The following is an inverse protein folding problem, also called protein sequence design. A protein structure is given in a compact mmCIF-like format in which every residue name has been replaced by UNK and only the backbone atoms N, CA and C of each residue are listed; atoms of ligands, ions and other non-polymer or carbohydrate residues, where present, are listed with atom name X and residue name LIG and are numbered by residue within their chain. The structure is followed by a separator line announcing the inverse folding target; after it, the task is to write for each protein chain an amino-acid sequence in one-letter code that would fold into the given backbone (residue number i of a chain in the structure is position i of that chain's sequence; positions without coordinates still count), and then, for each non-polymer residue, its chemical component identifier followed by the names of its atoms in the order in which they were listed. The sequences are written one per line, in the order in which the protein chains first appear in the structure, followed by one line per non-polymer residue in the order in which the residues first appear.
data_IF_775606275721
#
_entry.id   IF_775606275721
#
_cell.length_a   1.000
_cell.length_b   1.000
_cell.length_c   1.000
_cell.angle_alpha   90.00
_cell.angle_beta   90.00
_cell.angle_gamma   90.00
#
_symmetry.space_group_name_H-M   'P 1'
#
loop_
_entity.id
_entity.type
_entity.pdbx_description
1 polymer ?
#
# COMPACT_ATOMS: atom_id res chain seq x y z
N UNK A 1 15.15 1.09 -9.17
CA UNK A 1 14.14 1.93 -9.61
C UNK A 1 13.62 0.94 -10.38
N UNK A 2 12.08 0.67 -10.70
CA UNK A 2 11.83 0.03 -12.27
C UNK A 2 10.57 0.82 -12.53
N UNK A 3 10.88 0.86 -13.97
CA UNK A 3 9.87 1.57 -14.51
C UNK A 3 9.44 0.90 -15.55
N UNK A 4 7.49 1.23 -15.37
CA UNK A 4 7.07 0.67 -16.83
C UNK A 4 6.03 1.56 -17.60
N UNK A 5 6.42 2.52 -18.57
CA UNK A 5 6.24 3.81 -18.96
C UNK A 5 6.27 4.77 -17.71
N UNK A 6 4.63 5.28 -17.69
CA UNK A 6 4.83 6.05 -16.79
C UNK A 6 4.73 6.21 -15.30
N UNK A 7 4.60 4.60 -15.05
CA UNK A 7 4.43 3.96 -13.76
C UNK A 7 5.98 3.39 -13.15
N UNK A 8 6.65 4.13 -12.02
CA UNK A 8 7.60 3.58 -11.67
C UNK A 8 7.26 2.83 -10.10
N UNK A 9 8.52 1.78 -9.73
CA UNK A 9 8.19 1.21 -8.64
C UNK A 9 9.85 1.20 -7.70
N UNK A 10 9.45 1.26 -6.61
CA UNK A 10 11.27 2.14 -6.01
C UNK A 10 10.82 0.74 -4.62
N UNK A 11 11.71 0.28 -4.50
CA UNK A 11 11.81 -1.00 -3.71
C UNK A 11 13.04 -0.35 -2.47
N UNK A 12 12.91 -0.65 -1.17
CA UNK A 12 13.37 -0.37 0.04
C UNK A 12 13.59 -1.38 0.97
N UNK A 13 14.85 -2.24 0.04
CA UNK A 13 15.18 -3.69 1.16
C UNK A 13 15.77 -3.17 2.93
N UNK A 14 14.82 -4.41 3.83
CA UNK A 14 15.15 -4.29 4.78
C UNK A 14 16.46 -4.94 5.34
N UNK A 15 17.23 -4.53 6.22
CA UNK A 15 18.21 -4.81 6.43
C UNK A 15 18.56 -5.81 7.93
N UNK A 16 19.54 -6.32 8.49
CA UNK A 16 19.81 -7.44 9.63
C UNK A 16 19.42 -6.34 10.94
N UNK A 17 19.83 -5.39 10.89
CA UNK A 17 18.74 -4.07 12.17
C UNK A 17 17.67 -4.48 12.02
N UNK A 18 16.80 -3.96 11.22
CA UNK A 18 15.41 -4.02 11.46
C UNK A 18 15.08 -5.71 11.75
N UNK A 19 15.49 -6.64 11.34
CA UNK A 19 15.27 -7.94 11.83
C UNK A 19 14.98 -8.20 13.42
N UNK A 20 16.01 -7.89 13.65
CA UNK A 20 16.55 -8.07 15.49
C UNK A 20 15.53 -7.02 16.36
N UNK A 21 14.48 -6.17 15.48
CA UNK A 21 13.78 -5.75 16.54
C UNK A 21 12.01 -6.46 16.31
N UNK A 22 11.81 -6.82 17.67
CA UNK A 22 10.47 -7.48 17.87
C UNK A 22 9.09 -6.61 16.96
N UNK A 23 8.47 -6.98 16.37
CA UNK A 23 7.36 -6.48 15.62
C UNK A 23 6.02 -5.48 16.45
N UNK A 24 6.79 -6.06 18.09
CA UNK A 24 5.75 -5.27 19.39
C UNK A 24 6.56 -4.71 19.91
N UNK A 25 7.81 -4.37 19.35
CA UNK A 25 8.64 -3.30 20.21
C UNK A 25 8.05 -1.80 19.73
N UNK A 26 7.29 -1.36 18.15
CA UNK A 26 7.38 -0.06 18.21
C UNK A 26 5.86 -0.29 17.45
N UNK A 27 4.96 0.98 17.48
CA UNK A 27 3.84 0.66 16.07
C UNK A 27 4.40 0.39 14.57
N UNK A 28 5.67 0.49 14.60
CA UNK A 28 6.13 0.69 13.20
C UNK A 28 6.16 -0.96 12.95
N UNK A 29 5.01 -1.73 11.85
CA UNK A 29 4.59 -3.35 11.76
C UNK A 29 6.45 -3.74 10.86
N UNK A 30 6.64 -3.27 10.03
CA UNK A 30 7.23 -3.35 8.78
C UNK A 30 8.93 -3.72 9.48
N UNK A 31 9.12 -4.88 10.36
CA UNK A 31 10.27 -5.09 11.46
C UNK A 31 10.81 -6.49 11.04
N UNK A 32 11.07 -7.24 12.35
CA UNK A 32 11.03 -8.96 12.10
C UNK A 32 10.38 -9.26 10.94
N UNK A 33 10.95 -10.01 9.90
CA UNK A 33 10.10 -10.72 8.79
C UNK A 33 10.04 -9.96 7.45
N UNK A 34 10.35 -8.95 7.60
CA UNK A 34 9.87 -8.01 6.81
C UNK A 34 11.12 -7.91 5.95
N UNK A 35 11.11 -8.13 4.41
CA UNK A 35 12.21 -8.24 3.60
C UNK A 35 12.64 -6.83 2.57
N UNK A 36 11.47 -5.99 2.47
CA UNK A 36 11.26 -5.39 1.54
C UNK A 36 10.38 -4.32 1.74
N UNK A 37 9.95 -3.13 1.75
CA UNK A 37 8.80 -2.29 1.23
C UNK A 37 9.05 -1.73 -0.26
N UNK A 38 7.60 -2.01 -0.52
CA UNK A 38 7.77 -0.63 -1.98
C UNK A 38 7.14 0.66 -1.83
N UNK A 39 7.40 1.49 -3.12
CA UNK A 39 6.03 2.55 -3.74
C UNK A 39 5.54 2.25 -4.80
N UNK A 40 4.57 2.59 -5.24
CA UNK A 40 4.42 3.23 -6.83
C UNK A 40 4.32 4.56 -6.76
N UNK A 41 5.07 4.82 -7.60
CA UNK A 41 5.54 6.05 -8.18
C UNK A 41 4.70 6.07 -9.30
N UNK A 42 3.33 7.54 -9.64
CA UNK A 42 3.32 8.05 -11.09
C UNK A 42 3.69 9.04 -11.14
N UNK A 43 4.34 9.20 -12.36
CA UNK A 43 4.67 10.27 -13.23
C UNK A 43 3.41 11.14 -13.87
N UNK A 44 2.69 12.32 -13.11
CA UNK A 44 1.53 13.08 -14.17
C UNK A 44 2.51 14.11 -14.67
N UNK A 45 2.35 13.92 -15.88
CA UNK A 45 3.10 15.32 -16.88
C UNK A 45 2.15 16.51 -17.39
N UNK A 46 0.74 15.75 -17.15
CA UNK A 46 -0.54 16.02 -17.60
C UNK A 46 -1.37 16.26 -16.21
N UNK A 47 -2.24 17.26 -16.58
CA UNK A 47 -3.30 17.31 -15.35
C UNK A 47 -4.82 17.27 -15.66
N UNK A 48 -5.06 17.16 -17.21
CA UNK A 48 -6.33 17.27 -17.73
C UNK A 48 -7.01 15.71 -16.84
N UNK A 49 -7.99 16.07 -16.28
CA UNK A 49 -8.94 15.24 -15.77
C UNK A 49 -8.71 13.44 -16.38
N UNK A 50 -8.75 13.33 -17.94
CA UNK A 50 -8.59 12.04 -18.50
C UNK A 50 -7.63 11.07 -17.78
N UNK A 51 -6.69 12.07 -18.42
CA UNK A 51 -5.20 11.84 -18.04
C UNK A 51 -5.14 11.41 -16.77
N UNK A 52 -5.39 12.19 -15.94
CA UNK A 52 -5.32 12.00 -14.44
C UNK A 52 -6.34 10.72 -13.78
N UNK A 53 -7.88 10.30 -14.39
CA UNK A 53 -8.24 9.29 -14.39
C UNK A 53 -7.74 8.10 -14.50
N UNK A 54 -7.29 8.19 -15.85
CA UNK A 54 -6.37 6.92 -16.83
C UNK A 54 -5.10 6.61 -15.69
N UNK A 55 -4.54 7.84 -14.88
CA UNK A 55 -3.03 7.34 -14.45
C UNK A 55 -3.91 6.53 -12.72
N UNK A 56 -4.71 6.92 -12.54
CA UNK A 56 -5.48 6.07 -11.58
C UNK A 56 -5.21 5.24 -11.56
N UNK A 57 -6.56 5.03 -12.37
CA UNK A 57 -6.62 3.34 -12.90
C UNK A 57 -5.28 2.24 -13.07
N UNK A 58 -4.73 3.13 -13.97
CA UNK A 58 -3.39 2.46 -13.98
C UNK A 58 -2.44 1.48 -12.71
N UNK A 59 -2.57 2.56 -12.05
CA UNK A 59 -1.63 2.44 -10.76
C UNK A 59 -2.60 1.28 -9.89
N UNK A 60 -3.91 1.73 -9.88
CA UNK A 60 -5.07 0.41 -9.08
C UNK A 60 -5.20 -0.68 -9.76
N UNK A 61 -4.83 -0.87 -11.15
CA UNK A 61 -4.81 -2.28 -11.68
C UNK A 61 -2.88 -2.68 -11.75
N UNK A 62 -2.05 -2.26 -11.61
CA UNK A 62 -0.87 -2.31 -11.05
C UNK A 62 -0.88 -2.65 -9.48
N UNK A 63 -1.14 -1.68 -8.51
CA UNK A 63 -1.61 -2.53 -7.15
C UNK A 63 -2.22 -3.63 -6.92
N UNK A 64 -3.39 -4.04 -7.94
CA UNK A 64 -4.12 -5.28 -7.87
C UNK A 64 -3.15 -6.69 -8.75
N UNK A 65 -2.31 -6.42 -9.63
CA UNK A 65 -1.42 -7.42 -9.99
C UNK A 65 -0.35 -7.70 -9.66
N UNK A 66 0.07 -7.08 -8.23
CA UNK A 66 1.18 -7.69 -7.44
C UNK A 66 0.60 -7.99 -6.18
N UNK A 67 -0.78 -8.19 -5.81
CA UNK A 67 -1.03 -8.73 -4.61
C UNK A 67 -1.15 -10.23 -4.42
N UNK A 68 -0.55 -10.98 -5.39
CA UNK A 68 0.22 -12.17 -5.23
C UNK A 68 1.38 -12.39 -4.94
N UNK A 69 2.03 -11.34 -4.48
CA UNK A 69 3.47 -11.44 -4.92
C UNK A 69 3.95 -10.68 -3.37
N UNK A 70 3.15 -10.17 -2.62
CA UNK A 70 3.12 -9.20 -1.61
C UNK A 70 2.72 -10.03 -0.02
N UNK A 71 2.79 -9.09 1.10
CA UNK A 71 2.42 -9.52 2.22
C UNK A 71 0.52 -9.87 2.29
N UNK A 72 -0.41 -10.90 2.79
CA UNK A 72 -0.96 -11.29 2.61
C UNK A 72 -1.53 -10.85 4.73
N UNK A 73 -3.27 -11.10 4.72
CA UNK A 73 -3.70 -11.16 5.71
C UNK A 73 -3.08 -10.75 6.81
N UNK A 74 -2.50 -9.46 7.20
CA UNK A 74 -3.33 -8.45 6.30
C UNK A 74 -2.00 -7.81 5.16
N UNK A 75 -2.49 -7.02 3.98
CA UNK A 75 -1.72 -6.68 3.39
C UNK A 75 -1.33 -5.50 3.82
N UNK A 76 0.26 -5.56 4.36
CA UNK A 76 0.77 -4.47 4.83
C UNK A 76 1.02 -3.08 4.55
N UNK A 77 0.33 -2.06 5.12
CA UNK A 77 0.92 -0.58 4.65
C UNK A 77 1.64 0.01 5.48
N UNK A 78 2.27 0.78 4.38
CA UNK A 78 3.61 1.77 5.49
C UNK A 78 2.73 2.97 5.60
N UNK A 79 2.07 3.44 7.01
CA UNK A 79 1.38 4.66 7.35
C UNK A 79 1.64 6.08 6.52
N UNK A 80 3.09 6.37 6.00
CA UNK A 80 3.63 7.15 5.70
C UNK A 80 3.14 7.52 4.07
N UNK A 81 3.13 6.62 3.26
CA UNK A 81 2.60 6.30 2.18
C UNK A 81 0.64 6.33 2.16
N UNK A 82 -0.13 7.32 2.40
CA UNK A 82 -0.94 7.59 2.56
C UNK A 82 -2.10 6.95 1.62
N UNK A 83 -2.63 5.97 1.96
CA UNK A 83 -3.50 5.57 1.07
C UNK A 83 -5.44 6.15 1.16
N UNK A 84 -5.86 6.86 0.89
CA UNK A 84 -7.17 7.00 0.94
C UNK A 84 -8.39 5.87 1.01
N UNK A 85 -8.27 5.09 -0.45
CA UNK A 85 -8.47 3.69 -0.53
C UNK A 85 -9.19 3.33 0.18
N UNK A 86 -7.79 2.72 1.28
CA UNK A 86 -7.47 1.94 1.83
C UNK A 86 -8.27 2.62 3.51
N UNK A 87 -8.09 3.91 3.62
CA UNK A 87 -9.06 4.21 4.50
C UNK A 87 -9.98 4.09 4.85
N UNK A 88 -10.98 4.80 3.63
CA UNK A 88 -12.75 4.65 3.41
C UNK A 88 -12.86 2.75 3.57
N UNK A 89 -12.19 2.21 2.67
CA UNK A 89 -12.17 0.59 2.99
C UNK A 89 -12.49 0.34 4.62
N UNK A 90 -11.63 0.74 5.20
CA UNK A 90 -11.57 0.64 6.72
C UNK A 90 -12.66 1.39 7.11
N UNK A 91 -12.82 2.10 6.95
CA UNK A 91 -13.92 2.58 7.63
C UNK A 91 -15.93 2.77 7.50
N UNK A 92 -15.70 1.83 6.34
CA UNK A 92 -16.98 1.40 5.47
C UNK A 92 -16.93 -0.14 6.62
N UNK A 93 -15.97 -1.15 6.59
CA UNK A 93 -16.05 -2.25 7.11
C UNK A 93 -16.28 -2.11 8.49
N UNK A 94 -15.83 -1.25 9.35
CA UNK A 94 -16.35 -0.69 10.77
C UNK A 94 -17.72 -0.48 10.59
N UNK A 95 -18.34 0.65 10.21
CA UNK A 95 -19.66 1.04 10.15
C UNK A 95 -21.36 -0.35 9.62
N UNK A 96 -20.38 -1.21 8.91
CA UNK A 96 -20.79 -2.37 8.88
C UNK A 96 -20.90 -3.28 9.97
N UNK A 97 -19.94 -3.62 10.46
CA UNK A 97 -19.75 -4.89 11.57
C UNK A 97 -20.38 -3.60 13.13
N UNK A 98 -20.06 -2.46 13.09
CA UNK A 98 -21.32 -1.93 14.29
C UNK A 98 -22.45 -2.01 13.94
N UNK A 99 -23.54 -1.91 13.18
CA UNK A 99 -24.75 -2.65 12.55
C UNK A 99 -25.15 -3.68 12.45
N UNK A 100 -24.54 -4.71 12.41
CA UNK A 100 -24.78 -5.79 12.27
C UNK A 100 -24.53 -6.48 14.19
N UNK A 101 -23.81 -5.41 14.71
CA UNK A 101 -23.93 -6.23 16.25
C UNK A 101 -25.22 -5.11 17.16
N UNK A 102 -26.12 -4.35 16.25
CA UNK A 102 -26.80 -3.32 16.83
C UNK A 102 -28.44 -4.41 16.30
N UNK A 103 -27.99 -5.48 15.71
CA UNK A 103 -29.38 -6.58 15.58
C UNK A 103 -29.44 -7.67 16.84
#
# INVERSE_FOLDING_TARGET
MIELGKIGMVFNTYGVKMDKIRKSAMPFRHLQGTSSNYSILQKCDQDDAASVKKYVEQTKTFHSNMAPLVSKNPREVFLNYRDLDIMILALLNTVKTLAMKQR
#
